data_IF_160320192138
#
_entry.id   IF_160320192138
#
_cell.length_a   1.000
_cell.length_b   1.000
_cell.length_c   1.000
_cell.angle_alpha   90.00
_cell.angle_beta   90.00
_cell.angle_gamma   90.00
#
_symmetry.space_group_name_H-M   'P 1'
#
loop_
_entity.id
_entity.type
_entity.pdbx_description
1 polymer ?
#
# COMPACT_ATOMS: atom_id res chain seq x y z
N UNK A 1 -4.91 5.74 10.27
CA UNK A 1 -4.35 4.74 10.77
C UNK A 1 -3.51 5.29 12.12
N UNK A 2 -4.41 6.40 12.75
CA UNK A 2 -3.56 7.19 13.75
C UNK A 2 -4.30 6.35 15.23
N UNK A 3 -4.19 5.12 15.15
CA UNK A 3 -4.89 4.38 16.30
C UNK A 3 -3.90 3.51 17.02
N UNK A 4 -2.17 3.01 16.62
CA UNK A 4 -1.44 2.67 17.34
C UNK A 4 -0.36 3.57 17.39
N UNK A 5 -0.23 4.02 18.90
CA UNK A 5 0.49 4.70 19.82
C UNK A 5 2.01 4.53 19.10
N UNK A 6 2.18 2.76 19.00
CA UNK A 6 3.29 2.34 18.89
C UNK A 6 4.01 2.31 17.46
N UNK A 7 2.87 2.72 16.38
CA UNK A 7 3.20 2.84 15.11
C UNK A 7 3.22 4.25 14.78
N UNK A 8 2.09 4.98 15.18
CA UNK A 8 2.57 6.57 15.07
C UNK A 8 4.16 7.08 15.58
N UNK A 9 4.43 6.69 17.12
CA UNK A 9 6.31 7.01 17.01
C UNK A 9 7.35 6.62 16.38
N UNK A 10 6.90 5.16 15.78
CA UNK A 10 7.89 4.84 14.65
C UNK A 10 7.86 5.81 13.49
N UNK A 11 6.49 5.75 12.93
CA UNK A 11 6.18 6.50 11.64
C UNK A 11 6.92 8.32 11.67
N UNK A 12 6.77 8.93 13.02
CA UNK A 12 7.29 10.01 13.23
C UNK A 12 8.53 10.42 13.20
N UNK A 13 9.36 9.20 13.48
CA UNK A 13 10.79 8.90 13.87
C UNK A 13 11.11 9.14 12.24
N UNK A 14 10.67 8.26 11.52
CA UNK A 14 11.02 7.64 10.07
C UNK A 14 10.78 9.14 9.24
N UNK A 15 10.51 10.35 9.45
CA UNK A 15 9.84 11.50 9.04
C UNK A 15 8.50 10.94 7.89
N UNK A 16 7.82 9.99 8.63
CA UNK A 16 6.95 9.01 7.51
C UNK A 16 5.79 10.24 6.85
N UNK A 17 5.78 10.71 5.70
CA UNK A 17 5.07 11.40 5.28
C UNK A 17 3.57 10.56 4.16
N UNK A 18 1.95 11.19 5.42
CA UNK A 18 1.01 9.96 4.50
C UNK A 18 0.16 10.88 3.68
N UNK A 19 0.43 10.39 2.36
CA UNK A 19 -0.28 11.05 1.27
C UNK A 19 -1.57 11.46 1.58
N UNK A 20 -1.91 12.51 1.35
CA UNK A 20 -3.35 12.70 1.64
C UNK A 20 -4.50 12.53 0.95
N UNK A 21 -5.33 11.80 1.28
CA UNK A 21 -6.53 11.44 0.98
C UNK A 21 -7.10 12.00 -0.75
N UNK A 22 -6.78 13.29 -0.31
CA UNK A 22 -7.75 14.99 -1.24
C UNK A 22 -6.26 16.03 -1.55
N UNK A 23 -6.71 16.43 -2.61
CA UNK A 23 -5.37 17.68 -3.27
C UNK A 23 -4.71 16.87 -3.69
N UNK A 24 -3.24 17.66 -3.73
CA UNK A 24 -2.42 17.42 -5.00
C UNK A 24 -1.01 16.13 -3.83
N UNK A 25 -1.60 14.98 -4.25
CA UNK A 25 -1.20 13.62 -3.83
C UNK A 25 0.37 13.89 -4.91
N UNK A 26 0.45 14.19 -5.63
CA UNK A 26 1.74 14.06 -6.27
C UNK A 26 2.86 14.94 -5.95
N UNK A 27 2.00 15.90 -6.08
CA UNK A 27 2.86 17.47 -5.62
C UNK A 27 3.09 16.73 -4.10
N UNK A 28 3.00 16.26 -3.08
CA UNK A 28 3.46 15.86 -1.94
C UNK A 28 4.42 14.72 -2.28
N UNK A 29 4.39 13.99 -3.27
CA UNK A 29 5.80 13.31 -3.51
C UNK A 29 6.88 13.99 -3.96
N UNK A 30 6.67 14.68 -4.90
CA UNK A 30 7.48 15.00 -5.47
C UNK A 30 8.51 15.73 -4.53
N UNK A 31 7.63 16.90 -3.49
CA UNK A 31 8.14 17.81 -2.75
C UNK A 31 9.10 16.82 -1.40
N UNK A 32 8.61 15.78 -1.44
CA UNK A 32 9.32 15.02 -0.56
C UNK A 32 10.46 13.90 -1.20
N UNK A 33 10.66 13.83 -2.04
CA UNK A 33 11.49 13.03 -2.91
C UNK A 33 12.75 14.09 -3.17
N UNK A 34 11.94 15.38 -3.48
CA UNK A 34 13.17 16.56 -4.23
C UNK A 34 13.71 16.81 -2.64
N UNK A 35 13.49 16.92 -1.12
CA UNK A 35 14.68 16.69 0.08
C UNK A 35 15.50 16.15 -0.19
N UNK A 36 15.72 14.62 -0.27
CA UNK A 36 16.18 13.87 0.07
C UNK A 36 17.25 13.95 -0.51
N UNK A 37 18.41 13.71 0.62
CA UNK A 37 20.05 14.14 0.69
C UNK A 37 20.71 12.82 -0.21
N UNK A 38 21.85 12.72 0.39
CA UNK A 38 23.05 11.46 -0.95
C UNK A 38 22.17 10.18 -0.26
N UNK A 39 22.48 10.25 1.80
CA UNK A 39 22.51 8.92 1.97
C UNK A 39 20.72 8.71 2.47
N UNK A 40 19.85 9.10 2.14
CA UNK A 40 18.63 9.03 2.47
C UNK A 40 17.84 8.25 1.66
N UNK A 41 16.96 7.55 2.01
CA UNK A 41 15.85 6.63 1.79
C UNK A 41 14.73 7.25 0.97
N UNK A 42 13.66 7.03 0.34
CA UNK A 42 12.45 7.21 0.29
C UNK A 42 11.45 6.11 -0.09
N UNK A 43 11.05 5.50 1.01
CA UNK A 43 10.38 4.68 1.30
C UNK A 43 8.60 4.51 0.61
N UNK A 44 8.28 4.27 -0.47
CA UNK A 44 7.08 4.13 -1.24
C UNK A 44 6.40 2.68 -1.54
N UNK A 45 4.98 2.97 -1.25
CA UNK A 45 4.28 1.49 -1.10
C UNK A 45 3.63 1.72 -2.41
N UNK A 46 3.58 1.54 -3.36
CA UNK A 46 3.00 1.91 -5.00
C UNK A 46 1.87 1.17 -4.84
N UNK A 47 1.52 0.03 -4.16
CA UNK A 47 -0.03 -0.74 -4.36
C UNK A 47 -0.96 0.03 -3.77
N UNK A 48 -0.49 1.10 -2.67
CA UNK A 48 -1.21 1.86 -1.87
C UNK A 48 -2.24 1.62 -0.98
N UNK A 49 -2.62 0.06 -0.90
CA UNK A 49 -2.88 -0.91 0.09
C UNK A 49 -2.06 -2.31 0.56
N UNK A 50 -2.62 -3.32 1.34
CA UNK A 50 -1.92 -4.64 1.62
C UNK A 50 -3.17 -5.52 0.38
N UNK A 51 -2.61 -6.47 0.01
CA UNK A 51 -3.28 -7.31 -0.83
C UNK A 51 -4.38 -8.50 -0.02
N UNK A 52 -5.95 -8.29 -0.62
CA UNK A 52 -6.36 -9.15 0.03
C UNK A 52 -7.31 -9.73 -1.71
N UNK A 53 -7.85 -10.52 -1.32
CA UNK A 53 -8.86 -11.24 -2.69
C UNK A 53 -9.82 -10.19 -3.04
N UNK A 54 -10.50 -9.71 -2.11
CA UNK A 54 -11.88 -8.81 -2.10
C UNK A 54 -11.15 -7.63 -2.50
N UNK A 55 -9.97 -6.98 -2.32
CA UNK A 55 -8.98 -5.96 -2.57
C UNK A 55 -8.76 -5.81 -4.35
N UNK A 56 -7.91 -7.15 -4.66
CA UNK A 56 -7.77 -7.32 -5.87
C UNK A 56 -8.90 -6.96 -6.62
N UNK A 57 -10.01 -7.55 -6.55
CA UNK A 57 -11.37 -7.74 -7.28
C UNK A 57 -12.07 -6.41 -7.35
N UNK A 58 -12.21 -6.02 -6.61
CA UNK A 58 -12.07 -4.28 -6.66
C UNK A 58 -11.28 -3.59 -7.48
N UNK A 59 -9.92 -3.90 -7.63
CA UNK A 59 -9.08 -2.74 -8.46
C UNK A 59 -9.14 -3.38 -9.75
N UNK A 60 -9.34 -4.79 -10.17
CA UNK A 60 -9.84 -5.19 -11.35
C UNK A 60 -11.00 -4.67 -12.01
N UNK A 61 -11.94 -4.53 -11.19
CA UNK A 61 -13.37 -4.30 -11.75
C UNK A 61 -13.33 -2.67 -11.87
N UNK A 62 -12.11 -2.04 -11.47
CA UNK A 62 -12.20 -0.26 -11.00
C UNK A 62 -11.26 0.13 -12.97
N UNK A 63 -10.69 -0.71 -12.83
CA UNK A 63 -9.63 -0.55 -14.10
C UNK A 63 -10.77 -1.11 -15.84
N UNK A 64 -11.55 -2.23 -15.32
CA UNK A 64 -12.25 -2.33 -16.41
C UNK A 64 -13.52 -1.39 -16.77
N UNK A 65 -13.54 -0.71 -15.84
CA UNK A 65 -14.72 0.62 -15.70
C UNK A 65 -14.12 1.48 -15.92
N UNK A 66 -12.66 1.81 -15.93
CA UNK A 66 -12.28 3.19 -16.56
C UNK A 66 -11.95 2.61 -17.83
N UNK A 67 -11.80 1.55 -18.94
CA UNK A 67 -11.66 1.04 -20.28
C UNK A 67 -10.49 1.20 -19.72
N UNK A 68 -9.56 1.06 -18.81
CA UNK A 68 -8.19 0.49 -18.79
C UNK A 68 -8.01 -1.15 -19.18
N UNK A 69 -7.70 -1.74 -20.15
CA UNK A 69 -8.10 -3.31 -20.64
C UNK A 69 -6.42 -3.84 -20.37
N UNK A 70 -5.68 -3.11 -20.68
CA UNK A 70 -4.38 -3.44 -20.46
C UNK A 70 -4.09 -3.54 -18.63
N UNK A 71 -4.61 -2.61 -17.72
CA UNK A 71 -4.31 -2.52 -17.01
C UNK A 71 -4.87 -3.44 -16.36
N UNK A 72 -6.11 -3.84 -16.51
CA UNK A 72 -6.74 -5.17 -15.86
C UNK A 72 -6.22 -6.05 -16.02
N UNK A 73 -5.93 -6.57 -17.71
CA UNK A 73 -5.26 -7.75 -17.63
C UNK A 73 -4.18 -7.96 -17.07
N UNK A 74 -3.55 -6.97 -16.84
CA UNK A 74 -2.04 -7.26 -16.26
C UNK A 74 -2.28 -6.99 -14.47
N UNK A 75 -3.42 -6.99 -13.96
CA UNK A 75 -3.77 -6.80 -11.98
C UNK A 75 -4.60 -8.05 -12.14
N UNK A 76 -5.44 -8.62 -13.58
CA UNK A 76 -5.61 -10.17 -13.28
C UNK A 76 -4.22 -11.79 -13.54
N UNK A 77 -3.37 -10.91 -13.84
CA UNK A 77 -2.47 -11.97 -13.71
C UNK A 77 -2.10 -12.11 -12.55
N UNK A 78 -1.32 -11.11 -11.46
CA UNK A 78 -1.17 -11.08 -10.34
C UNK A 78 -1.56 -11.70 -9.48
N UNK A 79 -1.39 -12.77 -8.63
CA UNK A 79 -1.72 -13.35 -7.60
C UNK A 79 -1.62 -13.29 -6.43
N UNK A 80 -0.91 -12.04 -6.00
CA UNK A 80 0.20 -12.33 -4.42
C UNK A 80 0.22 -10.59 -4.35
N UNK A 81 -0.03 -9.95 -4.53
CA UNK A 81 0.52 -8.62 -5.16
C UNK A 81 -0.85 -7.66 -5.90
N UNK A 82 -1.11 -6.32 -5.55
CA UNK A 82 -1.86 -5.56 -6.15
C UNK A 82 -0.68 -4.71 -7.02
N UNK A 83 -1.61 -4.45 -8.45
CA UNK A 83 -0.91 -3.34 -9.68
C UNK A 83 -0.16 -2.39 -8.80
N UNK A 84 0.85 -1.68 -9.37
CA UNK A 84 1.43 -0.65 -8.58
C UNK A 84 0.93 0.42 -9.21
N UNK A 85 0.87 1.86 -8.14
CA UNK A 85 0.36 3.06 -8.96
C UNK A 85 1.38 3.59 -9.47
N UNK A 86 1.51 3.54 -10.64
CA UNK A 86 2.69 3.76 -11.12
C UNK A 86 2.77 5.57 -11.52
N UNK A 87 2.17 6.28 -11.27
CA UNK A 87 2.07 7.59 -11.27
C UNK A 87 2.85 8.33 -10.09
N UNK A 88 2.59 7.35 -8.68
CA UNK A 88 3.66 7.77 -7.55
C UNK A 88 4.62 7.74 -7.72
N UNK A 89 4.75 6.42 -8.21
CA UNK A 89 6.17 6.20 -8.25
C UNK A 89 7.29 6.84 -9.71
N UNK A 90 6.65 7.44 -10.45
CA UNK A 90 7.61 8.20 -11.47
C UNK A 90 7.33 9.22 -10.79
N UNK A 91 6.26 10.13 -10.38
CA UNK A 91 6.92 11.67 -9.29
C UNK A 91 7.99 11.52 -8.24
N UNK A 92 7.96 10.63 -7.58
CA UNK A 92 9.37 9.99 -7.01
C UNK A 92 10.50 10.10 -7.92
N UNK A 93 10.39 9.27 -8.81
CA UNK A 93 11.70 8.76 -9.53
C UNK A 93 12.05 10.43 -10.40
N UNK A 94 11.05 11.25 -10.84
CA UNK A 94 11.16 12.25 -11.99
C UNK A 94 11.97 14.00 -11.03
N UNK A 95 11.57 13.59 -9.34
CA UNK A 95 11.99 14.31 -9.11
C UNK A 95 13.74 14.36 -8.46
N UNK A 96 14.50 12.74 -8.57
CA UNK A 96 15.60 12.74 -8.19
C UNK A 96 15.72 11.57 -9.32
N UNK A 97 16.37 12.10 -10.55
CA UNK A 97 16.81 11.00 -11.51
C UNK A 97 18.09 10.52 -11.88
N UNK A 98 18.91 10.91 -10.53
CA UNK A 98 20.22 10.04 -10.54
C UNK A 98 20.35 9.37 -8.90
N UNK A 99 18.31 8.74 -8.79
CA UNK A 99 18.41 8.48 -7.47
C UNK A 99 18.51 6.54 -7.90
N UNK A 100 19.06 5.60 -7.59
CA UNK A 100 19.13 4.34 -7.59
C UNK A 100 17.49 3.69 -6.98
N UNK A 101 17.05 2.69 -7.69
CA UNK A 101 15.38 2.42 -7.27
C UNK A 101 15.96 1.18 -7.04
N UNK A 102 15.37 0.86 -5.60
CA UNK A 102 15.63 -0.95 -5.04
C UNK A 102 13.98 -1.33 -4.99
N UNK A 103 13.67 -2.32 -5.43
CA UNK A 103 12.27 -2.74 -5.00
C UNK A 103 12.30 -4.59 -4.04
N UNK A 104 11.61 -3.95 -2.98
CA UNK A 104 11.51 -5.25 -2.17
C UNK A 104 10.69 -5.86 -1.79
N UNK A 105 10.46 -7.11 -2.00
CA UNK A 105 9.69 -8.15 -1.53
C UNK A 105 9.74 -8.89 -0.51
N UNK A 106 8.61 -9.32 0.19
CA UNK A 106 8.79 -9.96 1.32
C UNK A 106 7.42 -11.23 1.24
N UNK A 107 7.89 -12.26 1.90
CA UNK A 107 6.95 -13.68 2.16
C UNK A 107 7.27 -14.29 3.19
N UNK A 108 5.76 -14.94 3.73
CA UNK A 108 5.62 -15.13 4.95
C UNK A 108 4.36 -14.87 6.04
N UNK A 109 4.22 -13.18 5.80
CA UNK A 109 3.57 -12.49 6.64
C UNK A 109 1.96 -12.72 5.58
N UNK A 110 1.43 -13.38 4.70
CA UNK A 110 0.32 -13.03 3.93
C UNK A 110 -0.60 -13.22 4.86
N UNK A 111 -0.78 -13.97 5.85
CA UNK A 111 -1.95 -14.15 6.83
C UNK A 111 -1.58 -12.83 7.95
N UNK A 112 -0.88 -12.24 8.21
CA UNK A 112 -0.87 -10.79 9.00
C UNK A 112 -1.30 -10.04 8.89
N UNK A 113 -2.58 -9.61 8.33
CA UNK A 113 -3.10 -8.60 7.80
C UNK A 113 -3.73 -7.69 8.71
N UNK A 114 -3.29 -7.87 9.89
CA UNK A 114 -4.17 -6.67 11.32
C UNK A 114 -3.16 -6.80 12.08
N UNK A 115 -2.80 -6.14 13.36
CA UNK A 115 -2.12 -6.28 14.09
C UNK A 115 -2.41 -7.31 15.06
N UNK A 116 -3.84 -7.24 15.23
CA UNK A 116 -4.08 -8.61 16.06
C UNK A 116 -3.69 -9.38 15.87
N UNK A 117 -3.26 -9.90 14.55
CA UNK A 117 -2.99 -11.17 14.29
C UNK A 117 -1.26 -11.44 14.07
N UNK A 118 -0.75 -10.66 14.02
CA UNK A 118 0.75 -10.26 14.12
C UNK A 118 1.35 -10.61 15.53
N UNK A 119 0.31 -9.84 16.50
CA UNK A 119 0.55 -10.26 18.13
C UNK A 119 0.00 -12.15 18.39
N UNK A 120 -0.86 -12.34 17.31
CA UNK A 120 -1.65 -13.80 17.77
C UNK A 120 0.14 -14.48 17.13
N UNK A 121 0.77 -14.07 16.32
CA UNK A 121 1.77 -15.05 15.67
C UNK A 121 2.94 -15.03 15.94
N UNK A 122 3.45 -14.31 17.20
CA UNK A 122 4.43 -14.14 18.03
C UNK A 122 4.19 -14.91 19.29
N UNK A 123 5.74 -16.10 19.44
CA UNK A 123 6.82 -15.42 18.64
C UNK A 123 6.97 -15.83 17.43
N UNK A 124 7.53 -15.64 15.87
CA UNK A 124 7.61 -16.16 14.85
C UNK A 124 8.43 -17.12 14.42
N UNK A 125 8.78 -18.01 15.60
CA UNK A 125 9.74 -18.99 15.86
C UNK A 125 9.69 -20.41 14.39
N UNK A 126 8.34 -20.24 14.03
CA UNK A 126 8.38 -21.45 12.82
C UNK A 126 7.70 -21.22 11.42
N UNK A 127 7.97 -20.01 11.34
CA UNK A 127 7.49 -19.15 10.62
C UNK A 127 8.50 -18.30 9.28
N UNK A 128 9.13 -18.83 8.73
CA UNK A 128 10.27 -18.25 7.71
C UNK A 128 9.60 -16.73 6.93
N UNK A 129 10.54 -15.61 7.73
CA UNK A 129 10.38 -14.50 6.91
C UNK A 129 11.39 -14.41 5.69
N UNK A 130 10.89 -13.96 4.42
CA UNK A 130 12.16 -14.46 3.37
C UNK A 130 11.44 -12.44 3.19
N UNK A 131 12.75 -12.61 2.80
CA UNK A 131 12.96 -10.54 2.07
C UNK A 131 13.76 -10.98 0.51
N UNK A 132 13.58 -10.26 -0.23
CA UNK A 132 14.78 -9.78 -1.47
C UNK A 132 14.41 -8.79 -1.86
N UNK A 133 15.49 -8.15 -2.74
CA UNK A 133 15.75 -6.96 -3.07
C UNK A 133 16.34 -7.11 -4.48
N UNK A 134 15.69 -6.01 -5.17
CA UNK A 134 16.34 -5.95 -6.29
C UNK A 134 16.72 -4.51 -6.66
N UNK A 135 18.16 -4.26 -7.18
CA UNK A 135 18.39 -2.77 -7.19
C UNK A 135 18.69 -2.68 -8.25
N UNK A 136 18.37 -1.81 -8.96
CA UNK A 136 18.47 -0.91 -10.53
C UNK A 136 19.23 -0.16 -10.39
N UNK A 137 20.29 0.62 -11.24
CA UNK A 137 20.98 1.53 -11.26
C UNK A 137 20.02 3.11 -11.79
N UNK A 138 20.22 4.10 -11.75
CA UNK A 138 19.63 5.35 -12.28
C UNK A 138 19.69 5.43 -13.51
N UNK A 139 20.68 5.11 -14.06
CA UNK A 139 20.99 5.14 -15.45
C UNK A 139 20.11 3.57 -16.51
N UNK A 140 19.66 2.87 -15.44
CA UNK A 140 18.84 1.43 -16.14
C UNK A 140 17.31 1.31 -15.74
N UNK A 141 16.92 3.14 -15.15
CA UNK A 141 15.48 2.88 -14.80
C UNK A 141 14.97 4.16 -15.90
N UNK A 142 13.93 4.04 -16.20
CA UNK A 142 13.27 5.22 -17.49
C UNK A 142 13.11 6.25 -16.78
N UNK A 143 13.26 7.15 -17.50
CA UNK A 143 13.28 8.89 -16.86
C UNK A 143 11.80 9.32 -17.77
N UNK A 144 10.94 8.91 -18.52
CA UNK A 144 10.06 9.19 -18.98
C UNK A 144 8.71 8.14 -18.52
N UNK A 145 7.48 9.17 -18.48
CA UNK A 145 6.38 7.97 -17.73
C UNK A 145 6.01 6.42 -19.19
N UNK A 146 6.09 7.05 -20.36
CA UNK A 146 5.59 6.06 -21.29
C UNK A 146 6.15 4.48 -21.05
N UNK A 147 7.51 4.83 -20.85
CA UNK A 147 8.53 3.71 -20.50
C UNK A 147 8.38 3.26 -19.51
N UNK A 148 8.54 4.19 -17.91
CA UNK A 148 8.58 3.68 -16.73
C UNK A 148 7.45 3.01 -16.85
N UNK A 149 6.26 2.91 -17.16
CA UNK A 149 4.91 2.16 -16.63
C UNK A 149 4.82 0.93 -16.46
N UNK A 150 5.42 0.45 -17.82
CA UNK A 150 5.53 -0.81 -18.65
C UNK A 150 6.67 -1.45 -17.60
N UNK A 151 7.35 -0.51 -17.57
CA UNK A 151 9.07 -1.31 -16.59
C UNK A 151 8.57 -1.32 -15.32
N UNK A 152 7.89 -0.41 -14.77
CA UNK A 152 7.78 -0.64 -13.33
C UNK A 152 6.84 -1.91 -13.27
N UNK A 153 5.47 -1.98 -14.06
CA UNK A 153 4.57 -3.41 -14.01
C UNK A 153 5.76 -4.76 -14.18
N UNK A 154 6.80 -4.77 -14.96
CA UNK A 154 7.45 -6.09 -15.18
C UNK A 154 8.25 -5.80 -13.91
N UNK A 155 8.37 -5.50 -13.24
CA UNK A 155 9.36 -5.14 -11.81
C UNK A 155 7.83 -6.36 -10.68
N UNK A 156 7.07 -5.97 -10.89
CA UNK A 156 5.35 -6.43 -10.04
C UNK A 156 5.51 -8.08 -10.54
N UNK A 157 5.53 -7.98 -11.56
CA UNK A 157 5.79 -9.22 -12.53
C UNK A 157 6.64 -10.11 -12.18
N UNK A 158 7.75 -9.87 -11.66
CA UNK A 158 8.92 -10.90 -11.08
C UNK A 158 8.57 -10.92 -9.38
N UNK A 159 8.20 -9.20 -9.04
CA UNK A 159 8.03 -9.46 -7.48
C UNK A 159 6.94 -10.76 -7.33
N UNK A 160 5.42 -10.87 -8.03
CA UNK A 160 4.31 -11.55 -7.81
C UNK A 160 4.80 -12.90 -8.04
N UNK A 161 5.74 -13.55 -9.09
CA UNK A 161 6.63 -14.46 -9.02
C UNK A 161 7.69 -14.91 -7.93
N UNK A 162 8.28 -14.28 -7.70
CA UNK A 162 8.92 -15.07 -6.13
C UNK A 162 8.06 -14.89 -4.99
N UNK A 163 6.69 -14.11 -5.33
CA UNK A 163 6.15 -14.22 -3.81
C UNK A 163 5.60 -15.64 -3.77
N UNK A 164 4.96 -15.78 -5.32
CA UNK A 164 4.52 -17.41 -5.24
C UNK A 164 5.38 -18.54 -5.41
N UNK A 165 6.74 -18.26 -5.83
CA UNK A 165 7.49 -19.68 -5.07
C UNK A 165 7.84 -19.58 -3.89
N UNK A 166 7.80 -19.03 -3.16
CA UNK A 166 7.92 -18.57 -1.61
C UNK A 166 7.29 -18.62 -0.81
N UNK A 167 5.47 -18.96 -0.83
CA UNK A 167 4.80 -18.54 0.02
C UNK A 167 5.04 -19.76 0.46
N UNK A 168 5.12 -19.96 1.46
CA UNK A 168 4.70 -21.01 2.84
C UNK A 168 3.26 -21.58 2.68
N UNK A 169 2.72 -22.63 1.90
CA UNK A 169 0.98 -23.00 0.89
C UNK A 169 0.54 -22.79 2.75
N UNK A 170 -0.18 -22.67 2.86
CA UNK A 170 -1.45 -23.01 3.99
C UNK A 170 -2.49 -22.52 3.04
N UNK A 171 -3.55 -23.86 3.02
CA UNK A 171 -4.73 -23.78 2.39
C UNK A 171 -5.65 -22.55 2.63
N UNK A 172 -5.99 -21.93 1.45
CA UNK A 172 -7.38 -21.19 1.55
C UNK A 172 -7.91 -21.85 2.03
N UNK A 173 -8.68 -21.82 3.37
CA UNK A 173 -9.99 -22.50 4.17
C UNK A 173 -10.03 -21.88 5.67
N UNK A 174 -10.36 -20.39 5.46
CA UNK A 174 -11.28 -19.98 6.81
C UNK A 174 -11.85 -18.48 6.16
N UNK A 175 -13.32 -18.57 5.85
CA UNK A 175 -13.57 -17.06 5.70
C UNK A 175 -13.19 -16.08 6.75
N UNK A 176 -12.23 -14.91 6.26
CA UNK A 176 -12.14 -14.36 7.26
C UNK A 176 -13.31 -12.86 7.24
N UNK A 177 -13.94 -13.59 8.61
CA UNK A 177 -14.58 -11.93 9.45
C UNK A 177 -14.33 -10.86 8.98
N UNK A 178 -15.55 -10.72 7.92
CA UNK A 178 -15.65 -9.59 7.25
C UNK A 178 -16.23 -8.20 7.99
N UNK A 179 -16.73 -8.73 9.03
CA UNK A 179 -17.33 -7.80 9.97
C UNK A 179 -17.02 -6.89 11.04
N UNK A 180 -15.48 -6.90 11.25
CA UNK A 180 -14.74 -5.34 12.31
C UNK A 180 -14.50 -4.14 11.18
N UNK A 181 -15.04 -3.45 10.07
CA UNK A 181 -14.99 -2.71 9.66
C UNK A 181 -16.26 -2.19 9.01
N UNK A 182 -17.05 -2.24 9.60
CA UNK A 182 -18.34 -1.01 9.94
C UNK A 182 -17.52 0.34 9.93
N UNK A 183 -17.40 1.24 9.27
CA UNK A 183 -17.23 2.65 9.64
C UNK A 183 -18.52 3.24 10.31
N UNK A 184 -18.39 2.89 11.81
CA UNK A 184 -19.50 3.64 12.66
C UNK A 184 -19.13 5.18 12.43
N UNK A 185 -19.53 6.25 11.64
CA UNK A 185 -19.80 7.55 11.96
C UNK A 185 -20.90 7.61 12.91
N UNK A 186 -21.00 8.78 13.75
CA UNK A 186 -21.85 9.12 14.96
C UNK A 186 -22.96 9.60 14.02
N UNK A 187 -23.92 8.84 14.15
CA UNK A 187 -25.55 9.47 13.64
C UNK A 187 -25.24 11.00 14.90
N UNK A 188 -25.98 11.94 13.96
CA UNK A 188 -26.22 13.42 14.71
C UNK A 188 -27.29 12.73 14.84
N UNK A 189 -28.04 12.51 16.18
CA UNK A 189 -29.59 12.37 16.61
C UNK A 189 -29.60 13.71 17.21
N UNK A 190 -30.43 15.13 16.85
CA UNK A 190 -31.14 16.41 17.82
C UNK A 190 -32.41 15.76 18.38
N UNK A 191 -32.23 16.17 19.10
CA UNK A 191 -33.55 16.17 19.97
C UNK A 191 -33.83 17.66 20.37
N UNK A 192 -34.66 18.08 19.35
CA UNK A 192 -35.94 19.23 19.64
C UNK A 192 -36.39 19.28 20.64
N UNK A 193 -36.65 19.65 21.96
CA UNK A 193 -38.25 19.54 22.48
C UNK A 193 -38.04 21.11 23.59
N UNK A 194 -38.66 21.99 23.35
CA UNK A 194 -38.52 23.39 24.56
C UNK A 194 -39.58 22.64 25.58
N UNK A 195 -38.49 22.61 26.96
CA UNK A 195 -39.44 22.55 28.34
C UNK A 195 -40.02 24.10 28.88
N UNK A 196 -40.72 24.33 28.97
CA UNK A 196 -41.03 25.73 29.74
C UNK A 196 -41.03 24.77 31.10
N UNK A 197 -40.66 26.32 32.11
CA UNK A 197 -40.62 26.17 33.95
C UNK A 197 -40.60 27.77 34.07
N UNK A 198 -41.90 27.81 34.58
CA UNK A 198 -42.22 29.05 35.63
C UNK A 198 -41.60 29.08 36.63
N UNK A 199 -41.25 30.63 37.07
CA UNK A 199 -40.86 30.86 38.32
C UNK A 199 -42.73 30.42 39.66
N UNK A 200 -41.84 30.51 41.08
CA UNK A 200 -41.56 32.11 41.52
C UNK A 200 -40.76 32.28 42.17
#
# INVERSE_FOLDING_TARGET
MRWDPGIDTILTRLDASFVPSTGDRLGGVRAMAATLERDDVFLLFPEGQNWTPSRRARVIDRLRRRGDADGAAHAERLVNVLPPRTRGAFAARSSRPRADVMVIAHAGFGELTSARRVWAAMPFRDRPFLVRTWTYRAQDVPTDAETFDPWLRARWDEVDAWVTEHRTDRPAGDPVDEAATTDGGPAEGNPTTPGTVRHP
#
